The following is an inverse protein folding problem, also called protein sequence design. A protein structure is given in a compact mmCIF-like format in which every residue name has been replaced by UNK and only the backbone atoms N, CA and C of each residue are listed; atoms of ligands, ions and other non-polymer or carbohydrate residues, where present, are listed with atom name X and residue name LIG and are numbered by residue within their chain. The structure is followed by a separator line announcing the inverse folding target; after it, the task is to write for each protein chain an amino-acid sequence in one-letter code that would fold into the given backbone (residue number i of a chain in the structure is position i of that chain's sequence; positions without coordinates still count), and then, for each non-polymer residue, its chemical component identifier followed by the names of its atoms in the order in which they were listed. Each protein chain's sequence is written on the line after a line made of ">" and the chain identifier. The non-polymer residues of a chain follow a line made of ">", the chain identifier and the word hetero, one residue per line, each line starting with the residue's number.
data_IF_132121345829
#
_entry.id   IF_132121345829
#
_cell.length_a   1.000
_cell.length_b   1.000
_cell.length_c   1.000
_cell.angle_alpha   90.00
_cell.angle_beta   90.00
_cell.angle_gamma   90.00
#
_symmetry.space_group_name_H-M   'P 1'
#
loop_
_entity.id
_entity.type
_entity.pdbx_description
1 polymer ?
#
# COMPACT_ATOMS: atom_id res chain seq x y z
N UNK A 1 17.61 15.72 -27.42
CA UNK A 1 17.55 15.87 -28.84
C UNK A 1 16.57 17.28 -28.09
N UNK A 2 16.24 18.95 -28.80
CA UNK A 2 15.32 19.50 -28.07
C UNK A 2 14.23 19.55 -29.00
N UNK A 3 13.31 20.09 -28.23
CA UNK A 3 12.11 20.42 -29.16
C UNK A 3 11.99 22.15 -29.67
N UNK A 4 11.02 22.22 -30.69
CA UNK A 4 11.08 23.71 -31.44
C UNK A 4 11.07 24.49 -30.51
N UNK A 5 10.52 24.73 -29.09
CA UNK A 5 10.56 26.13 -27.98
C UNK A 5 11.78 25.62 -26.99
N UNK A 6 12.90 24.58 -27.65
CA UNK A 6 14.07 24.00 -26.87
C UNK A 6 14.34 23.42 -25.41
N UNK A 7 13.43 22.57 -25.27
CA UNK A 7 13.09 21.51 -24.24
C UNK A 7 13.35 20.54 -24.41
N UNK A 8 14.41 19.82 -23.49
CA UNK A 8 14.92 18.48 -23.83
C UNK A 8 13.82 17.33 -23.84
N UNK A 9 14.23 16.59 -24.87
CA UNK A 9 12.66 15.43 -25.35
C UNK A 9 13.31 14.60 -24.53
N UNK A 10 12.26 13.57 -23.77
CA UNK A 10 12.65 12.32 -22.58
C UNK A 10 11.80 11.55 -23.67
N UNK A 11 12.27 10.01 -23.13
CA UNK A 11 11.42 8.77 -23.63
C UNK A 11 10.57 8.39 -22.71
N UNK A 12 10.69 8.75 -21.41
CA UNK A 12 9.25 8.76 -20.42
C UNK A 12 9.09 9.39 -19.27
N UNK A 13 8.01 9.70 -18.97
CA UNK A 13 7.64 10.95 -18.19
C UNK A 13 6.41 10.27 -17.38
N UNK A 14 7.34 9.72 -15.92
CA UNK A 14 6.49 9.41 -14.80
C UNK A 14 5.64 10.50 -14.11
N UNK A 15 4.87 10.59 -13.74
CA UNK A 15 3.79 11.45 -13.20
C UNK A 15 3.38 10.99 -11.92
N UNK A 16 3.65 11.12 -10.78
CA UNK A 16 4.32 11.09 -9.36
C UNK A 16 4.97 10.01 -8.83
N UNK A 17 5.09 10.22 -7.57
CA UNK A 17 6.31 8.84 -6.91
C UNK A 17 6.05 7.51 -7.22
N UNK A 18 5.77 6.88 -8.15
CA UNK A 18 5.58 5.78 -9.51
C UNK A 18 7.46 5.70 -9.34
N UNK A 19 8.60 5.90 -8.70
CA UNK A 19 9.92 5.80 -8.50
C UNK A 19 10.58 4.20 -9.00
N UNK A 20 9.82 3.33 -8.95
CA UNK A 20 10.49 2.50 -8.78
C UNK A 20 10.21 2.05 -10.43
N UNK A 21 9.24 2.47 -10.95
CA UNK A 21 8.97 2.27 -12.52
C UNK A 21 10.41 3.19 -13.35
N UNK A 22 10.38 4.05 -12.65
CA UNK A 22 11.26 5.55 -13.05
C UNK A 22 13.16 4.91 -13.00
N UNK A 23 13.10 3.98 -11.77
CA UNK A 23 14.31 3.51 -11.70
C UNK A 23 14.70 2.22 -13.03
N UNK A 24 13.46 1.23 -12.85
CA UNK A 24 13.83 0.31 -14.27
C UNK A 24 14.16 0.64 -15.49
N UNK A 25 13.04 1.93 -15.81
CA UNK A 25 13.03 2.57 -17.50
C UNK A 25 14.82 2.91 -17.19
N UNK A 26 14.95 3.91 -16.63
CA UNK A 26 16.47 4.30 -16.33
C UNK A 26 17.39 3.66 -16.55
N UNK A 27 17.41 2.19 -15.48
CA UNK A 27 18.33 1.10 -15.77
C UNK A 27 18.39 0.28 -17.15
N UNK A 28 17.00 0.43 -17.68
CA UNK A 28 17.60 0.12 -19.27
C UNK A 28 18.10 1.05 -20.35
N UNK A 29 18.49 2.54 -20.06
CA UNK A 29 19.21 3.53 -21.02
C UNK A 29 17.85 4.56 -21.63
N UNK A 30 16.88 4.38 -20.79
CA UNK A 30 15.77 5.41 -21.03
C UNK A 30 15.84 7.03 -20.57
N UNK A 31 15.77 7.72 -21.23
CA UNK A 31 16.00 9.35 -20.84
C UNK A 31 14.52 9.26 -19.86
N UNK A 32 14.41 9.41 -18.64
CA UNK A 32 13.18 8.98 -17.87
C UNK A 32 13.10 10.58 -17.43
N UNK A 33 12.27 11.23 -16.76
CA UNK A 33 11.72 12.16 -16.18
C UNK A 33 10.73 12.10 -14.91
N UNK A 34 10.38 12.37 -14.13
CA UNK A 34 9.67 12.00 -12.86
C UNK A 34 9.12 13.60 -12.41
N UNK A 35 7.86 13.70 -12.63
CA UNK A 35 7.69 15.16 -12.25
C UNK A 35 6.21 14.45 -10.88
N UNK A 36 6.73 14.98 -9.91
CA UNK A 36 6.23 14.74 -8.64
C UNK A 36 5.25 16.12 -8.19
N UNK A 37 4.14 16.33 -7.87
CA UNK A 37 3.08 17.28 -7.33
C UNK A 37 3.95 17.97 -6.09
N UNK A 38 4.53 16.75 -4.87
CA UNK A 38 4.63 17.30 -3.50
C UNK A 38 5.94 18.10 -3.63
N UNK A 39 6.93 18.52 -2.48
CA UNK A 39 7.74 19.25 -2.29
C UNK A 39 8.91 17.80 -1.85
N UNK A 40 8.29 16.96 -2.10
CA UNK A 40 9.23 15.61 -1.37
C UNK A 40 9.02 14.33 -2.18
N UNK A 41 9.73 13.30 -2.53
CA UNK A 41 9.18 12.40 -2.65
C UNK A 41 8.54 10.98 -2.02
N UNK A 42 8.08 10.02 -1.91
CA UNK A 42 7.83 8.97 -1.07
C UNK A 42 5.95 8.78 -1.50
N UNK A 43 5.62 9.76 -1.60
CA UNK A 43 4.07 9.78 -1.51
C UNK A 43 3.50 9.66 -0.67
N UNK A 44 2.91 7.99 -0.11
CA UNK A 44 2.02 7.61 1.43
C UNK A 44 3.25 7.21 1.98
N UNK A 45 4.38 6.95 1.55
CA UNK A 45 5.19 6.90 3.10
C UNK A 45 6.30 8.79 3.22
N UNK A 46 6.40 8.34 4.06
CA UNK A 46 6.79 9.82 5.18
C UNK A 46 7.61 9.48 6.41
N UNK A 47 8.56 9.85 6.35
CA UNK A 47 9.83 9.56 7.43
C UNK A 47 9.89 10.80 7.92
N UNK A 48 9.61 11.66 9.01
CA UNK A 48 10.27 12.48 10.15
C UNK A 48 11.19 12.10 10.89
N UNK A 49 12.49 13.37 11.33
CA UNK A 49 13.50 13.11 11.52
C UNK A 49 13.43 13.93 12.81
N UNK A 50 13.48 14.15 13.71
CA UNK A 50 13.92 15.30 14.98
C UNK A 50 14.45 14.38 16.12
N UNK A 51 14.66 15.69 17.04
CA UNK A 51 15.62 15.25 18.23
C UNK A 51 15.27 14.58 19.07
N UNK A 52 13.59 14.19 19.39
CA UNK A 52 12.75 13.45 20.12
C UNK A 52 12.09 12.54 19.54
N UNK A 53 11.83 11.89 18.94
CA UNK A 53 11.75 10.80 17.77
C UNK A 53 12.94 10.02 17.64
N UNK A 54 14.02 10.58 17.26
CA UNK A 54 15.17 9.88 15.82
C UNK A 54 14.71 9.94 14.60
N UNK A 55 13.57 8.87 14.60
CA UNK A 55 12.92 8.82 13.10
C UNK A 55 11.45 8.14 13.30
N UNK A 56 10.76 8.75 12.98
CA UNK A 56 9.33 7.99 12.68
C UNK A 56 8.43 8.07 11.38
N UNK A 57 7.97 6.96 10.97
CA UNK A 57 6.82 6.72 9.44
C UNK A 57 5.85 7.12 10.18
N UNK A 58 5.20 7.96 8.98
CA UNK A 58 3.85 9.23 9.42
C UNK A 58 3.13 8.00 8.69
N UNK A 59 3.68 7.46 7.37
CA UNK A 59 3.13 7.13 6.33
C UNK A 59 2.90 5.10 6.26
N UNK A 60 3.02 4.84 5.22
CA UNK A 60 2.94 3.04 5.23
C UNK A 60 4.71 3.14 5.66
N UNK A 61 4.84 1.89 6.77
CA UNK A 61 5.77 1.46 6.84
C UNK A 61 6.46 0.09 7.25
N UNK A 62 5.18 -0.65 7.57
CA UNK A 62 5.23 -2.07 8.00
C UNK A 62 5.78 -2.84 6.69
N UNK A 63 6.43 -4.08 6.34
CA UNK A 63 7.07 -5.33 5.43
C UNK A 63 7.18 -6.29 5.93
N UNK A 64 6.69 -7.29 5.36
CA UNK A 64 6.77 -9.40 6.02
C UNK A 64 7.10 -10.00 4.87
N UNK A 65 6.96 -11.26 5.33
CA UNK A 65 7.36 -12.25 4.09
C UNK A 65 6.07 -12.12 3.26
N UNK A 66 6.81 -12.62 2.00
CA UNK A 66 5.91 -12.58 0.93
C UNK A 66 6.12 -11.14 0.03
N UNK A 67 6.12 -9.98 0.98
CA UNK A 67 6.31 -8.92 0.28
C UNK A 67 7.56 -8.84 -0.56
N UNK A 68 8.30 -9.48 -1.39
CA UNK A 68 9.94 -9.82 -1.52
C UNK A 68 10.00 -8.63 -2.41
N UNK A 69 9.52 -7.81 -3.18
CA UNK A 69 9.62 -6.86 -4.01
C UNK A 69 10.39 -5.86 -3.17
N UNK A 70 9.83 -5.33 -2.72
CA UNK A 70 9.93 -4.19 -1.45
C UNK A 70 10.97 -4.49 -0.77
N UNK A 71 11.32 -5.36 -0.03
CA UNK A 71 12.65 -6.37 0.33
C UNK A 71 13.62 -6.74 -0.55
N UNK A 72 13.48 -6.68 -1.35
CA UNK A 72 14.73 -6.83 -2.72
C UNK A 72 14.92 -5.37 -3.15
N UNK A 73 14.04 -4.22 -3.11
CA UNK A 73 14.38 -3.14 -3.65
C UNK A 73 15.47 -2.46 -2.38
N UNK A 74 14.95 -2.51 -0.97
CA UNK A 74 15.37 -2.44 0.10
C UNK A 74 16.87 -2.52 0.57
N UNK A 75 17.10 -4.23 -0.07
CA UNK A 75 18.45 -4.45 0.03
C UNK A 75 19.07 -4.17 -0.83
N UNK A 76 18.90 -3.86 -2.05
CA UNK A 76 19.40 -3.06 -3.68
C UNK A 76 20.16 -1.61 -2.72
N UNK A 77 19.31 -0.86 -1.81
CA UNK A 77 20.28 0.02 -1.34
C UNK A 77 20.45 0.06 0.13
N UNK A 78 20.77 -1.43 0.26
CA UNK A 78 21.49 -1.38 1.84
C UNK A 78 20.42 -1.20 3.47
N UNK A 79 19.26 -1.32 2.85
CA UNK A 79 18.45 -0.28 3.75
C UNK A 79 17.95 -1.58 4.67
N UNK A 80 18.13 -2.02 5.99
CA UNK A 80 18.13 -2.71 6.74
C UNK A 80 16.48 -2.63 7.17
N UNK A 81 15.69 -4.08 7.72
CA UNK A 81 14.56 -4.22 8.63
C UNK A 81 14.98 -4.35 10.15
N UNK A 82 14.31 -4.20 10.69
CA UNK A 82 14.08 -4.96 12.35
C UNK A 82 12.47 -5.45 12.46
N UNK A 83 12.13 -6.38 13.70
CA UNK A 83 10.55 -7.02 13.94
C UNK A 83 9.83 -5.79 14.91
N UNK A 84 9.13 -6.10 14.31
CA UNK A 84 8.06 -5.58 15.24
C UNK A 84 7.70 -6.14 16.69
N UNK A 85 7.85 -5.52 17.95
CA UNK A 85 7.80 -6.28 18.75
C UNK A 85 6.76 -6.60 19.21
N UNK A 86 6.92 -7.93 19.56
CA UNK A 86 5.56 -8.86 19.73
C UNK A 86 5.93 -9.88 21.03
N UNK A 87 6.76 -9.83 21.82
CA UNK A 87 7.08 -10.57 22.92
C UNK A 87 6.16 -10.91 24.01
N UNK A 88 5.32 -9.72 24.39
CA UNK A 88 4.44 -10.03 25.39
C UNK A 88 3.08 -10.25 24.46
N UNK A 89 2.09 -10.59 25.85
CA UNK A 89 0.97 -10.42 25.34
C UNK A 89 0.13 -9.82 24.56
N UNK A 90 -0.80 -9.77 23.18
CA UNK A 90 -1.41 -8.38 22.64
C UNK A 90 -2.48 -8.11 23.87
N UNK A 91 -3.14 -7.03 23.53
CA UNK A 91 -4.21 -6.55 24.37
C UNK A 91 -5.67 -6.30 23.51
N UNK A 92 -6.67 -7.15 23.48
CA UNK A 92 -8.10 -6.98 23.02
C UNK A 92 -8.78 -5.82 24.33
N UNK A 93 -9.00 -4.77 23.31
CA UNK A 93 -9.92 -3.83 24.09
C UNK A 93 -11.30 -3.86 23.16
N UNK A 94 -12.11 -4.14 24.64
CA UNK A 94 -13.85 -3.90 24.49
C UNK A 94 -14.58 -3.93 25.34
N UNK A 95 -15.51 -3.10 25.34
CA UNK A 95 -16.30 -2.88 26.38
C UNK A 95 -15.98 -2.32 27.87
N UNK A 96 -15.33 -1.42 27.58
CA UNK A 96 -14.49 -1.61 28.82
C UNK A 96 -13.86 -2.17 29.28
N UNK A 97 -13.33 -3.31 29.08
CA UNK A 97 -12.71 -4.43 29.57
C UNK A 97 -11.07 -4.70 28.40
N UNK A 98 -10.08 -5.22 28.99
CA UNK A 98 -8.70 -5.26 28.31
C UNK A 98 -8.60 -6.42 28.82
N UNK A 99 -8.36 -7.73 27.74
CA UNK A 99 -8.13 -8.89 27.94
C UNK A 99 -6.69 -9.37 26.88
N UNK A 100 -6.00 -9.80 27.79
CA UNK A 100 -4.40 -10.30 27.10
C UNK A 100 -4.70 -11.76 26.51
N UNK A 101 -3.86 -12.13 25.28
CA UNK A 101 -3.94 -12.94 24.48
C UNK A 101 -2.68 -13.07 23.44
N UNK A 102 -2.10 -14.41 23.03
CA UNK A 102 -0.77 -14.33 22.54
C UNK A 102 -1.18 -14.59 20.87
N UNK A 103 -0.52 -14.09 20.13
CA UNK A 103 -0.70 -14.03 18.83
C UNK A 103 -0.99 -15.36 18.12
N UNK A 104 -0.96 -16.40 18.58
CA UNK A 104 -0.97 -18.19 18.45
C UNK A 104 -2.58 -18.27 18.81
N UNK A 105 -3.12 -17.23 19.38
CA UNK A 105 -4.58 -18.02 19.99
C UNK A 105 -5.72 -16.59 19.55
N UNK A 106 -6.86 -16.68 20.07
CA UNK A 106 -7.49 -15.55 19.95
C UNK A 106 -7.92 -15.18 21.32
N UNK A 107 -8.47 -13.51 21.21
CA UNK A 107 -9.07 -12.95 22.21
C UNK A 107 -10.04 -13.88 23.47
N UNK A 108 -9.84 -13.49 24.62
CA UNK A 108 -10.70 -14.22 25.61
C UNK A 108 -12.53 -13.83 24.96
N UNK A 109 -13.41 -14.99 24.39
CA UNK A 109 -14.33 -15.05 24.13
C UNK A 109 -15.03 -16.47 23.82
N UNK A 110 -16.71 -16.22 24.46
CA UNK A 110 -16.97 -17.32 24.69
C UNK A 110 -17.38 -18.34 23.39
N UNK A 111 -17.52 -19.78 23.43
CA UNK A 111 -17.32 -20.90 22.81
C UNK A 111 -18.54 -20.59 21.52
N UNK A 112 -19.56 -20.07 21.49
CA UNK A 112 -19.92 -19.81 20.04
C UNK A 112 -19.75 -18.40 19.68
N UNK A 113 -18.92 -17.47 20.09
CA UNK A 113 -18.35 -16.58 19.23
C UNK A 113 -16.43 -16.92 18.54
N UNK A 114 -16.27 -18.22 19.32
CA UNK A 114 -14.93 -18.55 18.90
C UNK A 114 -15.48 -19.76 17.84
N UNK A 115 -16.37 -20.31 17.62
CA UNK A 115 -17.40 -21.19 16.30
C UNK A 115 -17.61 -19.82 15.57
N UNK A 116 -18.37 -18.79 15.70
CA UNK A 116 -18.85 -17.79 14.76
C UNK A 116 -17.15 -16.89 14.24
N UNK A 117 -16.31 -16.75 15.12
CA UNK A 117 -15.05 -16.21 14.52
C UNK A 117 -14.88 -17.09 13.05
N UNK A 118 -14.14 -18.59 14.03
CA UNK A 118 -14.07 -19.55 13.14
C UNK A 118 -14.26 -19.70 11.57
N UNK A 119 -15.33 -19.71 11.59
CA UNK A 119 -16.58 -19.93 10.42
C UNK A 119 -16.16 -18.67 9.44
N UNK A 120 -16.19 -17.41 10.09
CA UNK A 120 -16.45 -16.01 9.84
C UNK A 120 -14.84 -16.43 8.33
N UNK A 121 -13.70 -16.43 9.44
CA UNK A 121 -12.46 -15.87 8.73
C UNK A 121 -12.29 -17.25 7.75
N UNK A 122 -13.16 -18.76 8.02
CA UNK A 122 -12.44 -19.44 7.52
C UNK A 122 -13.30 -19.28 5.59
N UNK A 123 -14.81 -18.58 5.86
CA UNK A 123 -16.04 -17.86 5.03
C UNK A 123 -14.91 -17.77 3.99
N UNK A 124 -14.43 -16.61 4.08
CA UNK A 124 -13.64 -15.18 3.78
C UNK A 124 -12.52 -15.63 2.93
N UNK A 125 -11.71 -16.79 3.45
CA UNK A 125 -10.74 -17.26 2.57
C UNK A 125 -10.94 -18.27 1.27
N UNK A 126 -12.17 -18.55 1.89
CA UNK A 126 -12.57 -20.31 0.81
C UNK A 126 -13.58 -19.04 -0.41
N UNK A 127 -14.18 -17.83 -0.06
CA UNK A 127 -14.59 -17.30 -1.06
C UNK A 127 -13.61 -16.42 -1.55
N UNK A 128 -13.00 -16.19 -1.20
CA UNK A 128 -11.70 -15.70 -1.66
C UNK A 128 -11.00 -16.17 -2.79
N UNK A 129 -10.76 -17.73 -3.08
CA UNK A 129 -10.41 -18.34 -3.75
C UNK A 129 -11.64 -18.65 -5.16
N UNK A 130 -12.67 -18.75 -4.55
CA UNK A 130 -14.02 -18.93 -5.84
C UNK A 130 -14.47 -17.77 -6.55
N UNK A 131 -13.98 -16.88 -7.25
CA UNK A 131 -14.47 -15.92 -7.74
C UNK A 131 -15.87 -16.24 -8.58
N UNK A 132 -16.58 -17.67 -8.27
CA UNK A 132 -17.72 -17.76 -9.13
C UNK A 132 -18.96 -16.72 -9.24
N UNK A 133 -18.98 -15.60 -8.16
CA UNK A 133 -20.55 -15.10 -7.75
C UNK A 133 -19.87 -13.33 -7.67
N UNK A 134 -19.01 -12.88 -8.89
CA UNK A 134 -18.46 -12.07 -8.54
C UNK A 134 -19.64 -10.51 -8.77
N UNK A 135 -20.14 -10.66 -9.68
CA UNK A 135 -21.49 -9.70 -9.81
C UNK A 135 -22.42 -9.81 -8.49
N UNK A 136 -22.46 -10.70 -8.21
CA UNK A 136 -23.72 -10.65 -6.96
C UNK A 136 -23.09 -10.25 -5.38
N UNK A 137 -21.50 -10.52 -5.85
CA UNK A 137 -21.04 -9.84 -4.49
C UNK A 137 -20.18 -8.58 -4.65
N UNK A 138 -20.36 -8.23 -6.02
CA UNK A 138 -19.64 -6.53 -5.82
C UNK A 138 -20.69 -5.79 -5.63
N UNK A 139 -21.89 -6.22 -5.65
CA UNK A 139 -23.38 -5.72 -5.16
C UNK A 139 -24.05 -5.72 -3.97
N UNK A 140 -22.99 -6.73 -3.12
CA UNK A 140 -23.07 -6.76 -1.42
C UNK A 140 -22.07 -5.71 -1.14
N UNK A 141 -22.45 -5.28 0.17
CA UNK A 141 -21.46 -4.70 1.09
C UNK A 141 -20.99 -5.61 2.08
N UNK A 142 -19.52 -5.12 3.19
CA UNK A 142 -19.26 -5.66 3.58
C UNK A 142 -20.05 -5.89 4.90
N UNK A 143 -20.81 -5.13 5.10
CA UNK A 143 -22.30 -4.79 6.35
C UNK A 143 -23.29 -5.63 6.16
N UNK A 144 -23.69 -5.93 4.84
CA UNK A 144 -24.72 -6.79 4.56
C UNK A 144 -24.49 -8.37 4.98
N UNK A 145 -23.24 -8.25 3.90
CA UNK A 145 -22.30 -9.99 4.54
C UNK A 145 -22.25 -10.14 5.83
N UNK A 146 -21.89 -9.38 6.51
CA UNK A 146 -22.39 -9.56 8.12
C UNK A 146 -23.42 -9.94 8.64
N UNK A 147 -24.36 -9.06 8.54
CA UNK A 147 -25.22 -9.26 8.40
C UNK A 147 -26.28 -10.54 8.27
N UNK A 148 -25.63 -11.24 7.21
CA UNK A 148 -25.85 -12.70 6.74
C UNK A 148 -25.25 -13.77 7.35
N UNK A 149 -23.82 -13.94 7.71
CA UNK A 149 -22.89 -14.39 7.89
C UNK A 149 -22.12 -14.47 9.37
N UNK A 150 -22.21 -13.35 9.97
CA UNK A 150 -21.84 -13.47 11.59
C UNK A 150 -23.39 -13.44 12.40
N UNK A 151 -22.96 -14.47 13.14
CA UNK A 151 -24.02 -14.42 14.19
C UNK A 151 -24.12 -13.81 15.33
N UNK A 152 -22.64 -13.90 16.05
CA UNK A 152 -22.40 -13.12 17.26
C UNK A 152 -21.96 -11.58 17.26
N UNK A 153 -22.52 -10.76 18.38
CA UNK A 153 -22.11 -9.67 18.92
C UNK A 153 -20.72 -9.07 18.76
N UNK A 154 -19.87 -10.39 19.36
CA UNK A 154 -18.59 -10.23 19.11
C UNK A 154 -18.06 -10.25 18.13
N UNK A 155 -18.86 -11.40 17.28
CA UNK A 155 -18.11 -11.67 15.89
C UNK A 155 -18.05 -10.88 15.22
N UNK A 156 -19.27 -9.60 15.18
CA UNK A 156 -19.78 -8.64 14.27
C UNK A 156 -19.08 -7.65 14.56
N UNK A 157 -18.93 -7.14 15.69
CA UNK A 157 -17.13 -6.48 16.33
C UNK A 157 -15.86 -6.51 15.71
N UNK A 158 -15.77 -7.85 15.73
CA UNK A 158 -14.64 -8.46 15.50
C UNK A 158 -14.43 -8.10 13.53
N UNK A 159 -15.41 -8.65 12.84
CA UNK A 159 -15.13 -8.36 11.55
C UNK A 159 -15.62 -6.74 10.95
N UNK A 160 -15.78 -6.16 11.45
CA UNK A 160 -16.09 -4.97 11.35
C UNK A 160 -14.75 -3.90 11.81
N UNK A 161 -13.99 -4.25 12.54
CA UNK A 161 -12.55 -4.00 13.04
C UNK A 161 -11.33 -4.58 11.80
N UNK A 162 -11.67 -5.90 11.19
CA UNK A 162 -11.10 -6.43 10.53
C UNK A 162 -11.42 -5.40 9.21
N UNK A 163 -12.67 -5.57 8.73
CA UNK A 163 -12.52 -4.27 7.39
C UNK A 163 -11.77 -3.00 7.77
N UNK A 164 -12.19 -2.38 8.72
CA UNK A 164 -11.74 -0.77 8.94
C UNK A 164 -9.97 -0.91 9.33
N UNK A 165 -9.58 -1.82 9.60
CA UNK A 165 -7.99 -1.80 9.65
C UNK A 165 -7.47 -2.11 8.30
N UNK A 166 -8.01 -2.80 7.54
CA UNK A 166 -7.69 -3.44 6.24
C UNK A 166 -7.82 -2.38 5.25
N UNK A 167 -8.79 -2.05 5.32
CA UNK A 167 -9.70 -0.87 3.75
C UNK A 167 -9.32 0.71 4.66
N UNK A 168 -9.31 1.00 6.33
CA UNK A 168 -9.86 2.31 6.03
C UNK A 168 -10.78 2.80 5.75
N UNK A 169 -11.71 2.05 5.66
CA UNK A 169 -13.23 2.24 5.23
C UNK A 169 -14.53 1.88 6.31
N UNK A 170 -15.55 1.98 6.35
CA UNK A 170 -16.49 1.41 7.17
C UNK A 170 -17.17 0.26 5.91
N UNK A 171 -18.22 -0.81 6.81
CA UNK A 171 -18.08 -2.01 6.40
C UNK A 171 -19.58 -1.94 4.98
N UNK A 172 -20.16 -0.55 5.42
CA UNK A 172 -21.18 0.11 4.15
C UNK A 172 -20.61 0.44 3.43
N UNK A 173 -19.28 0.81 3.40
CA UNK A 173 -18.99 1.56 1.84
C UNK A 173 -18.07 0.72 0.97
N UNK A 174 -17.95 -0.81 1.48
CA UNK A 174 -16.81 -1.76 0.88
C UNK A 174 -17.78 -3.06 0.19
N UNK A 175 -17.32 -3.12 -1.07
CA UNK A 175 -17.93 -3.93 -1.90
C UNK A 175 -17.30 -5.67 -1.21
N UNK A 176 -17.87 -6.45 -1.47
CA UNK A 176 -17.92 -8.12 -0.18
C UNK A 176 -16.82 -8.50 -1.98
N UNK A 177 -17.06 -8.66 -2.97
CA UNK A 177 -15.90 -8.73 -3.99
C UNK A 177 -14.46 -8.05 -3.68
N UNK A 178 -14.79 -6.79 -3.57
CA UNK A 178 -13.50 -6.09 -3.57
C UNK A 178 -12.73 -6.47 -2.27
N UNK A 179 -13.36 -6.61 -1.26
CA UNK A 179 -12.52 -7.21 -0.06
C UNK A 179 -12.08 -8.31 -0.10
N UNK A 180 -13.03 -9.58 -0.40
CA UNK A 180 -12.76 -10.81 -0.69
C UNK A 180 -11.03 -11.18 -1.60
N UNK A 181 -11.13 -10.15 -2.69
CA UNK A 181 -10.14 -10.01 -3.70
C UNK A 181 -8.86 -9.55 -2.66
N UNK A 182 -8.85 -8.35 -2.38
CA UNK A 182 -7.75 -7.81 -1.18
C UNK A 182 -7.15 -8.57 -0.71
N UNK A 183 -7.86 -9.33 0.38
CA UNK A 183 -7.39 -10.24 1.23
C UNK A 183 -6.53 -11.69 1.02
N UNK A 184 -7.03 -11.98 -0.27
CA UNK A 184 -6.55 -13.25 -1.05
C UNK A 184 -5.35 -12.59 -1.83
N UNK A 185 -5.31 -11.24 -2.36
CA UNK A 185 -4.21 -11.01 -2.48
C UNK A 185 -2.96 -10.24 -1.95
N UNK A 186 -3.19 -10.29 -0.42
CA UNK A 186 -2.17 -10.55 0.81
C UNK A 186 -1.97 -11.67 1.38
N UNK A 187 -2.51 -12.53 1.02
CA UNK A 187 -2.42 -14.10 1.11
C UNK A 187 -3.21 -14.37 2.68
N UNK A 188 -4.80 -14.62 2.66
CA UNK A 188 -5.41 -14.06 3.52
C UNK A 188 -5.23 -13.72 4.67
N UNK A 189 -6.10 -14.05 5.12
CA UNK A 189 -6.94 -13.48 6.55
C UNK A 189 -6.06 -13.66 7.42
N UNK A 190 -5.10 -14.49 7.74
CA UNK A 190 -4.15 -14.47 8.49
C UNK A 190 -2.53 -13.94 8.33
N UNK A 191 -2.04 -13.69 6.96
CA UNK A 191 -1.38 -13.45 6.34
C UNK A 191 -1.01 -12.08 6.84
N UNK A 192 -2.88 -10.98 6.13
CA UNK A 192 -2.59 -9.84 5.91
C UNK A 192 -2.81 -9.16 7.96
N UNK A 193 -3.56 -9.49 8.70
CA UNK A 193 -3.54 -9.89 10.00
C UNK A 193 -2.53 -9.70 11.10
N UNK A 194 -1.59 -10.61 10.60
CA UNK A 194 -0.64 -11.42 11.68
C UNK A 194 0.59 -10.25 11.66
N UNK A 195 1.41 -9.81 13.34
CA UNK A 195 2.64 -9.21 12.90
C UNK A 195 3.62 -10.43 12.33
N UNK A 196 3.97 -11.40 13.51
CA UNK A 196 4.44 -12.87 13.41
C UNK A 196 4.34 -13.61 12.20
N UNK A 197 5.27 -13.79 11.21
CA UNK A 197 4.90 -14.23 9.54
C UNK A 197 3.71 -13.60 9.42
N UNK A 198 3.48 -12.04 9.39
CA UNK A 198 2.42 -11.26 8.62
C UNK A 198 2.98 -9.97 7.54
N UNK A 199 2.18 -9.39 7.54
CA UNK A 199 2.27 -8.09 6.86
C UNK A 199 2.73 -7.15 7.32
N UNK A 200 2.42 -6.97 9.19
CA UNK A 200 3.40 -6.49 10.27
C UNK A 200 4.40 -6.53 10.49
N UNK A 201 4.93 -7.89 10.31
CA UNK A 201 6.00 -8.33 11.16
C UNK A 201 7.19 -7.45 11.73
N UNK A 202 7.67 -6.58 10.37
CA UNK A 202 8.63 -5.83 10.10
C UNK A 202 9.28 -4.23 10.07
N UNK A 203 9.88 -3.33 10.19
CA UNK A 203 9.46 -1.98 9.76
C UNK A 203 11.18 -1.34 9.16
N UNK A 204 11.29 -0.59 8.44
CA UNK A 204 13.04 -0.02 7.75
C UNK A 204 13.61 0.50 9.22
N UNK A 205 14.97 0.13 8.98
CA UNK A 205 15.79 1.06 10.33
C UNK A 205 15.95 2.63 9.46
N UNK A 206 15.79 3.36 9.76
CA UNK A 206 15.68 4.48 9.88
C UNK A 206 14.75 5.45 9.05
N UNK A 207 13.31 4.17 8.61
CA UNK A 207 12.14 4.42 7.88
C UNK A 207 11.83 4.51 6.31
N UNK A 208 10.57 4.51 5.85
CA UNK A 208 10.13 3.71 4.76
C UNK A 208 10.66 4.89 3.79
N UNK A 209 10.60 5.77 3.74
CA UNK A 209 10.72 6.82 2.93
C UNK A 209 11.96 7.24 2.02
N UNK A 210 13.00 6.23 2.98
CA UNK A 210 14.69 5.43 2.17
C UNK A 210 14.61 5.56 0.85
N UNK A 211 13.53 4.84 0.70
CA UNK A 211 13.64 3.68 -0.33
C UNK A 211 13.38 4.82 -1.82
N UNK A 212 12.65 5.46 -1.50
CA UNK A 212 11.83 6.91 -2.68
C UNK A 212 13.12 7.50 -2.54
N UNK A 213 13.70 7.92 -1.70
CA UNK A 213 14.79 8.99 -1.45
C UNK A 213 16.25 8.18 -2.49
N UNK A 214 16.09 7.37 -1.91
CA UNK A 214 17.36 6.73 -2.55
C UNK A 214 17.45 6.26 -3.84
N UNK A 215 15.75 6.08 -4.50
CA UNK A 215 15.92 6.16 -5.99
C UNK A 215 15.64 7.44 -6.39
N UNK A 216 15.30 8.22 -6.03
CA UNK A 216 15.94 9.73 -6.30
C UNK A 216 17.11 9.98 -6.75
N UNK A 217 17.82 9.53 -5.43
CA UNK A 217 19.32 10.14 -5.42
C UNK A 217 20.07 9.29 -7.09
N UNK A 218 19.55 7.84 -6.85
CA UNK A 218 19.98 7.29 -8.02
C UNK A 218 19.76 7.88 -9.67
N UNK A 219 18.62 8.63 -9.73
CA UNK A 219 18.15 8.90 -10.96
C UNK A 219 19.19 10.37 -10.99
N UNK A 220 19.22 11.21 -9.80
CA UNK A 220 19.50 12.88 -10.10
C UNK A 220 18.63 13.46 -10.24
N UNK A 221 19.09 14.53 -9.65
CA UNK A 221 18.35 15.87 -8.85
C UNK A 221 17.51 16.55 -10.27
N UNK A 222 18.28 16.21 -11.53
CA UNK A 222 17.44 16.90 -12.61
C UNK A 222 16.75 16.00 -13.57
N UNK A 223 16.30 14.51 -13.36
CA UNK A 223 15.51 13.67 -13.36
C UNK A 223 14.20 13.88 -12.78
N UNK A 224 14.34 14.34 -11.59
CA UNK A 224 13.02 14.24 -10.38
C UNK A 224 12.65 15.63 -9.73
N UNK A 225 11.73 16.05 -10.67
CA UNK A 225 11.42 17.57 -10.49
C UNK A 225 10.08 17.69 -9.87
N UNK A 226 10.44 18.67 -8.59
CA UNK A 226 9.07 17.93 -7.12
C UNK A 226 8.81 19.39 -7.47
N UNK A 227 6.97 19.74 -6.69
CA UNK A 227 6.36 20.71 -6.93
C UNK A 227 5.91 20.82 -8.50
N UNK A 228 6.32 19.78 -9.53
CA UNK A 228 5.14 20.11 -10.52
C UNK A 228 4.00 19.10 -10.73
N UNK A 229 2.81 19.32 -9.80
CA UNK A 229 1.85 18.89 -9.84
C UNK A 229 0.98 18.72 -11.29
N UNK A 230 1.18 17.69 -12.28
CA UNK A 230 0.54 17.34 -13.45
C UNK A 230 -0.81 17.62 -13.86
N UNK A 231 -1.14 19.04 -14.22
CA UNK A 231 -2.66 19.39 -14.58
C UNK A 231 -3.30 18.74 -15.79
N UNK A 232 -2.19 18.13 -16.90
CA UNK A 232 -3.12 18.22 -18.43
C UNK A 232 -1.91 17.32 -19.15
N UNK A 233 -2.56 16.09 -19.67
CA UNK A 233 -1.57 15.41 -20.65
C UNK A 233 -2.36 15.53 -22.08
N UNK A 234 -1.80 15.92 -22.96
CA UNK A 234 -1.97 15.46 -24.23
C UNK A 234 -1.38 14.83 -24.82
N UNK A 235 -2.19 13.62 -25.55
CA UNK A 235 -1.78 12.29 -26.25
C UNK A 235 -2.09 12.74 -28.05
N UNK A 236 -1.18 13.07 -28.91
CA UNK A 236 -1.57 12.90 -30.29
C UNK A 236 -0.49 11.79 -31.00
N UNK A 237 -0.47 11.57 -32.25
CA UNK A 237 -0.12 10.91 -33.11
C UNK A 237 0.86 11.26 -33.32
N UNK A 238 1.94 12.99 -32.82
CA UNK A 238 3.39 13.13 -32.51
C UNK A 238 3.96 13.18 -31.53
N UNK A 239 3.45 12.49 -30.99
CA UNK A 239 3.83 11.95 -29.20
C UNK A 239 2.96 12.36 -27.93
N UNK A 240 3.57 12.46 -26.81
CA UNK A 240 2.85 13.16 -25.76
C UNK A 240 3.33 14.27 -24.67
N UNK A 241 2.27 15.10 -24.96
CA UNK A 241 3.28 16.62 -23.89
C UNK A 241 1.94 16.53 -22.73
N UNK A 242 2.87 16.57 -21.21
CA UNK A 242 2.36 16.66 -19.82
C UNK A 242 2.79 18.14 -19.86
N UNK A 243 1.55 18.91 -18.92
CA UNK A 243 2.02 19.97 -18.63
C UNK A 243 1.28 20.07 -17.43
N UNK A 244 2.62 20.31 -16.03
CA UNK A 244 2.01 20.93 -14.76
C UNK A 244 1.25 22.17 -14.74
N UNK A 245 0.60 22.13 -13.59
CA UNK A 245 -0.62 23.71 -13.25
C UNK A 245 0.26 24.80 -13.59
N UNK A 246 1.68 25.31 -13.20
CA UNK A 246 2.30 26.35 -13.33
C UNK A 246 2.53 26.45 -15.00
N UNK A 247 2.09 25.25 -15.88
CA UNK A 247 1.52 25.84 -17.21
C UNK A 247 3.29 25.51 -18.15
N UNK A 248 4.32 24.92 -17.38
CA UNK A 248 5.46 23.84 -17.94
C UNK A 248 4.95 22.73 -18.48
N UNK A 249 5.66 22.77 -19.82
CA UNK A 249 5.61 21.51 -20.95
C UNK A 249 6.62 20.64 -20.87
N UNK A 250 6.21 19.47 -20.95
CA UNK A 250 7.13 18.50 -20.72
C UNK A 250 6.65 17.72 -21.94
N UNK A 251 7.75 17.04 -22.69
CA UNK A 251 7.40 16.13 -24.24
C UNK A 251 8.06 14.96 -24.20
N UNK A 252 7.40 13.88 -24.66
CA UNK A 252 7.91 12.07 -24.80
C UNK A 252 7.68 12.09 -26.41
N UNK A 253 8.66 11.88 -26.69
CA UNK A 253 9.03 11.02 -28.42
C UNK A 253 8.24 9.74 -28.44
N UNK A 254 7.40 9.38 -29.04
CA UNK A 254 6.94 8.29 -29.53
C UNK A 254 8.27 7.47 -29.69
N UNK A 255 8.69 6.16 -29.05
CA UNK A 255 9.47 5.10 -29.73
C UNK A 255 9.24 4.84 -31.40
N UNK A 256 9.60 5.78 -32.69
CA UNK A 256 9.44 5.24 -33.80
C UNK A 256 9.47 3.65 -34.07
N UNK A 257 8.15 2.84 -34.43
CA UNK A 257 7.68 1.91 -34.41
C UNK A 257 7.94 1.33 -35.59
#
# INVERSE_FOLDING_TARGET
>A
MHDMEGNKLMDVIVVGAGLAAAKLLHETGLDVLVLEARDRVGGRTLTEHNSNVGYVDLGGAFVGPTQNRVLRLADEFGIKTHLTNEDEDIVYYSQGKSERYRSDSYPACGFLELLDMNNFLRLIDKMGEEAQHAKEWDQMTMQQFFDKHVWTNFGRGFAKGLVNINATSEPCEVSVLWFLWYIKCCGGQKRIFSTTNGGQERKFVGGSQQISQRIAEKLGKDRVLLGHPVGHINQTVEGVTVSDIDGQKFRVTEPCV
#
